data_IF_205778268396
#
_entry.id   IF_205778268396
#
_cell.length_a   1.000
_cell.length_b   1.000
_cell.length_c   1.000
_cell.angle_alpha   90.00
_cell.angle_beta   90.00
_cell.angle_gamma   90.00
#
_symmetry.space_group_name_H-M   'P 1'
#
loop_
_entity.id
_entity.type
_entity.pdbx_description
1 polymer ?
#
# COMPACT_ATOMS: atom_id res chain seq x y z
N UNK A 1 -6.59 5.69 2.77
CA UNK A 1 -6.80 5.11 4.09
C UNK A 1 -6.92 5.98 5.33
N UNK A 2 -8.28 5.91 5.95
CA UNK A 2 -9.22 6.53 7.02
C UNK A 2 -8.98 6.26 8.50
N UNK A 3 -7.57 6.77 8.70
CA UNK A 3 -7.26 6.42 9.64
C UNK A 3 -8.04 6.05 11.42
N UNK A 4 -9.43 7.55 11.03
CA UNK A 4 -10.06 7.66 12.34
C UNK A 4 -11.72 6.97 11.61
N UNK A 5 -11.54 6.06 10.92
CA UNK A 5 -12.72 5.37 10.61
C UNK A 5 -12.44 3.58 10.11
N UNK A 6 -10.94 3.50 10.16
CA UNK A 6 -10.84 2.19 9.91
C UNK A 6 -9.61 1.31 11.08
N UNK A 7 -9.80 0.39 11.37
CA UNK A 7 -8.89 -0.59 12.45
C UNK A 7 -7.72 -0.61 11.90
N UNK A 8 -6.83 -1.28 10.40
CA UNK A 8 -6.41 -0.89 9.84
C UNK A 8 -6.31 -0.95 7.92
N UNK A 9 -5.30 -0.45 7.28
CA UNK A 9 -4.87 -0.11 5.85
C UNK A 9 -5.90 -1.37 5.43
N UNK A 10 -6.46 -0.82 4.18
CA UNK A 10 -7.03 -2.14 3.36
C UNK A 10 -6.11 -2.44 2.48
N UNK A 11 -6.45 -3.55 1.56
CA UNK A 11 -5.31 -3.84 0.31
C UNK A 11 -6.34 -3.94 -0.72
N UNK A 12 -6.06 -2.72 -1.31
CA UNK A 12 -7.36 -2.83 -2.61
C UNK A 12 -7.19 -3.39 -4.03
N UNK A 13 -5.82 -3.61 -4.11
CA UNK A 13 -5.52 -4.29 -5.23
C UNK A 13 -4.04 -4.51 -4.74
N UNK A 14 -3.72 -5.96 -5.33
CA UNK A 14 -2.29 -6.42 -5.63
C UNK A 14 -2.09 -7.38 -7.29
N UNK A 15 -0.74 -7.02 -7.77
CA UNK A 15 -0.42 -7.63 -9.01
C UNK A 15 0.84 -8.22 -8.88
N UNK A 16 1.24 -8.88 -9.88
CA UNK A 16 2.59 -9.27 -10.61
C UNK A 16 2.68 -8.98 -11.60
N UNK A 17 3.83 -8.97 -12.30
CA UNK A 17 4.40 -8.83 -14.11
C UNK A 17 3.29 -7.97 -14.64
N UNK A 18 2.41 -8.23 -15.17
CA UNK A 18 1.38 -7.16 -16.41
C UNK A 18 0.62 -6.35 -15.41
N UNK A 19 -0.10 -7.05 -14.78
CA UNK A 19 -0.91 -6.09 -13.85
C UNK A 19 -0.20 -5.33 -12.67
N UNK A 20 0.67 -5.80 -11.60
CA UNK A 20 1.42 -4.86 -11.31
C UNK A 20 1.91 -3.41 -12.39
N UNK A 21 2.35 -3.95 -13.60
CA UNK A 21 2.84 -2.47 -14.19
C UNK A 21 1.49 -1.39 -14.74
N UNK A 22 -0.19 -1.97 -14.84
CA UNK A 22 -1.16 -1.74 -14.97
C UNK A 22 -1.44 -0.31 -13.62
N UNK A 23 -1.06 -1.44 -12.63
CA UNK A 23 -1.46 -0.65 -11.20
C UNK A 23 -0.57 0.73 -10.96
N UNK A 24 0.26 0.40 -11.65
CA UNK A 24 1.52 1.83 -11.74
C UNK A 24 0.76 2.27 -12.35
N UNK A 25 0.54 2.15 -14.01
CA UNK A 25 0.41 3.16 -14.82
C UNK A 25 -0.67 3.96 -14.20
N UNK A 26 -1.64 3.70 -13.96
CA UNK A 26 -3.02 4.00 -13.08
C UNK A 26 -2.91 4.62 -11.92
N UNK A 27 -1.71 4.54 -11.34
CA UNK A 27 -1.16 5.19 -9.81
C UNK A 27 -0.84 6.48 -10.11
N UNK A 28 0.17 6.30 -11.43
CA UNK A 28 0.59 7.52 -11.62
C UNK A 28 -0.33 8.48 -12.86
N UNK A 29 -0.76 8.18 -13.45
CA UNK A 29 -2.06 9.03 -13.86
C UNK A 29 -3.13 9.55 -13.12
N UNK A 30 -3.17 9.19 -11.78
CA UNK A 30 -3.87 9.91 -10.66
C UNK A 30 -3.30 10.11 -9.48
N UNK A 31 -2.40 10.35 -9.78
CA UNK A 31 -1.34 11.55 -8.61
C UNK A 31 -1.17 10.77 -7.45
N UNK A 32 -1.53 9.13 -7.53
CA UNK A 32 -0.86 8.57 -6.31
C UNK A 32 0.06 8.11 -6.33
N UNK A 33 0.62 8.78 -4.85
CA UNK A 33 2.30 8.43 -4.75
C UNK A 33 2.80 7.13 -4.72
N UNK A 34 3.67 7.00 -5.00
CA UNK A 34 4.21 5.20 -4.99
C UNK A 34 5.86 5.47 -4.51
N UNK A 35 5.57 3.98 -3.27
CA UNK A 35 7.18 4.18 -2.49
C UNK A 35 7.05 2.22 -2.51
N UNK A 36 9.13 2.65 -3.04
CA UNK A 36 8.81 0.97 -3.30
C UNK A 36 9.41 0.37 -2.28
N UNK A 37 9.06 -0.69 -1.62
CA UNK A 37 9.38 -1.65 -0.58
C UNK A 37 9.19 -2.87 -0.58
N UNK A 38 10.19 -3.89 -1.07
CA UNK A 38 10.36 -5.05 -1.85
C UNK A 38 9.73 -6.27 -0.85
N UNK A 39 10.28 -5.66 0.45
CA UNK A 39 10.03 -6.99 1.24
C UNK A 39 8.55 -7.10 1.69
N UNK A 40 8.16 -5.91 1.67
CA UNK A 40 6.65 -5.59 2.42
C UNK A 40 5.66 -6.09 1.38
N UNK A 41 5.92 -5.42 -0.19
CA UNK A 41 4.90 -5.65 -1.13
C UNK A 41 5.07 -7.03 -1.27
N UNK A 42 6.17 -7.87 -1.31
CA UNK A 42 6.12 -9.51 -1.12
C UNK A 42 5.38 -10.22 -0.31
N UNK A 43 5.34 -9.97 0.94
CA UNK A 43 4.70 -10.08 2.18
C UNK A 43 3.09 -9.94 2.15
N UNK A 44 2.74 -8.71 1.68
CA UNK A 44 1.71 -8.24 1.56
C UNK A 44 1.17 -9.35 0.64
N UNK A 45 1.45 -9.43 -0.64
CA UNK A 45 0.78 -10.28 -2.07
C UNK A 45 0.81 -11.86 -1.30
N UNK A 46 1.37 -12.18 -0.81
CA UNK A 46 1.70 -13.40 0.02
C UNK A 46 0.63 -13.90 1.03
N UNK A 47 0.11 -12.97 1.95
CA UNK A 47 -0.70 -13.38 3.29
C UNK A 47 -2.03 -12.30 3.39
N UNK A 48 -2.27 -11.54 2.18
CA UNK A 48 -3.19 -10.61 2.46
C UNK A 48 -4.49 -10.57 1.13
N UNK A 49 -5.53 -11.03 1.10
CA UNK A 49 -6.25 -11.00 0.37
C UNK A 49 -6.81 -9.68 -0.08
N UNK A 50 -6.98 -9.08 -1.50
CA UNK A 50 -7.67 -8.14 -1.88
C UNK A 50 -9.04 -7.89 -0.73
N UNK A 51 -9.09 -6.75 -0.73
CA UNK A 51 -10.25 -6.21 0.40
C UNK A 51 -9.77 -6.78 1.90
N UNK A 52 -9.12 -7.48 2.14
CA UNK A 52 -8.38 -8.22 3.50
C UNK A 52 -7.65 -6.56 4.01
N UNK A 53 -7.56 -7.09 5.10
CA UNK A 53 -7.06 -5.79 6.21
C UNK A 53 -5.24 -6.01 6.37
N UNK A 54 -4.47 -5.74 6.48
CA UNK A 54 -3.27 -5.13 6.76
C UNK A 54 -2.76 -6.46 8.19
N UNK A 55 -2.61 -7.21 8.22
CA UNK A 55 -2.53 -8.15 9.80
C UNK A 55 -1.21 -7.52 10.98
N UNK A 56 -1.53 -7.39 12.10
CA UNK A 56 -0.87 -6.89 12.94
C UNK A 56 0.89 -6.90 12.69
N UNK A 57 1.43 -8.09 12.03
CA UNK A 57 2.33 -8.12 12.38
C UNK A 57 3.12 -7.42 11.34
N UNK A 58 2.48 -6.60 10.29
CA UNK A 58 2.66 -5.94 9.36
C UNK A 58 2.45 -4.55 9.76
N UNK A 59 1.88 -3.39 10.58
CA UNK A 59 1.78 -2.37 10.92
C UNK A 59 2.97 -1.33 11.09
N UNK A 60 3.73 -2.16 11.64
CA UNK A 60 4.99 -1.39 11.93
C UNK A 60 5.31 -0.71 10.31
N UNK A 61 5.69 -1.58 9.57
CA UNK A 61 6.57 -1.52 7.87
C UNK A 61 5.34 -0.99 7.44
N UNK A 62 4.04 -0.82 7.62
CA UNK A 62 3.00 0.35 6.52
C UNK A 62 2.50 1.31 7.64
N UNK A 63 3.14 1.41 9.16
CA UNK A 63 3.59 2.84 9.34
C UNK A 63 4.03 3.71 9.20
N UNK A 64 5.75 3.03 8.10
CA UNK A 64 6.70 3.87 8.24
C UNK A 64 6.39 4.40 6.18
N UNK A 65 5.63 3.63 5.70
CA UNK A 65 5.32 3.78 4.33
C UNK A 65 4.52 5.12 4.74
N UNK A 66 2.81 4.60 5.40
CA UNK A 66 1.95 6.19 5.79
C UNK A 66 3.19 7.08 5.80
N UNK A 67 3.77 7.09 6.70
CA UNK A 67 4.68 8.26 7.58
C UNK A 67 5.05 9.26 6.35
N UNK A 68 5.96 8.14 5.52
CA UNK A 68 6.56 8.72 4.77
C UNK A 68 5.81 9.33 3.52
N UNK A 69 4.40 8.87 3.32
CA UNK A 69 3.78 9.76 1.60
C UNK A 69 3.36 10.99 2.61
N UNK A 70 2.55 11.14 3.97
CA UNK A 70 2.06 12.37 4.62
C UNK A 70 3.14 13.44 4.81
N UNK A 71 4.70 13.31 4.83
CA UNK A 71 5.54 14.03 4.77
C UNK A 71 5.97 14.47 3.40
N UNK A 72 5.66 13.98 2.29
CA UNK A 72 6.05 14.04 0.71
C UNK A 72 5.12 14.80 0.38
N UNK A 73 3.36 14.93 1.08
CA UNK A 73 2.20 15.61 0.98
C UNK A 73 2.60 17.04 1.77
N UNK A 74 2.69 17.37 2.53
CA UNK A 74 3.12 17.92 3.58
C UNK A 74 4.36 19.12 2.91
N UNK A 75 5.06 19.09 1.51
CA UNK A 75 5.77 19.68 0.94
C UNK A 75 4.83 20.12 -0.30
#
# INVERSE_FOLDING_TARGET
YEAAKMEAPQVLAKGEGYIAAKIKELAAAHNVPMVENKPLARTIYQTVEIGGFVPPHLYQAVAEVLAFVYKLRQK
#
